data_IF_254378057199
#
_entry.id   IF_254378057199
#
_cell.length_a   1.000
_cell.length_b   1.000
_cell.length_c   1.000
_cell.angle_alpha   90.00
_cell.angle_beta   90.00
_cell.angle_gamma   90.00
#
_symmetry.space_group_name_H-M   'P 1'
#
loop_
_entity.id
_entity.type
_entity.pdbx_description
1 polymer ?
#
# COMPACT_ATOMS: atom_id res chain seq x y z
N UNK A 1 23.86 3.45 -16.59
CA UNK A 1 22.85 2.28 -16.61
C UNK A 1 23.11 2.17 -14.88
N UNK A 2 22.11 2.34 -13.52
CA UNK A 2 22.17 1.87 -12.50
C UNK A 2 21.46 0.65 -12.53
N UNK A 3 21.96 -0.64 -12.58
CA UNK A 3 21.12 -1.84 -12.28
C UNK A 3 20.75 -1.76 -10.67
N UNK A 4 19.59 -1.49 -10.30
CA UNK A 4 18.75 -1.75 -9.45
C UNK A 4 18.30 -3.06 -9.39
N UNK A 5 19.54 -3.83 -8.26
CA UNK A 5 19.12 -5.00 -7.81
C UNK A 5 19.34 -4.99 -5.90
N UNK A 6 17.86 -4.93 -5.59
CA UNK A 6 17.50 -4.78 -4.31
C UNK A 6 16.17 -5.80 -3.98
N UNK A 7 16.26 -6.88 -3.37
CA UNK A 7 15.47 -7.15 -2.87
C UNK A 7 13.95 -6.37 -1.50
N UNK A 8 13.36 -6.49 -2.49
CA UNK A 8 12.27 -5.85 -1.59
C UNK A 8 12.19 -4.97 -0.58
N UNK A 9 12.27 -3.80 -0.83
CA UNK A 9 12.79 -2.77 0.38
C UNK A 9 11.54 -1.62 -0.06
N UNK A 10 10.86 -2.05 0.89
CA UNK A 10 9.42 -1.11 0.57
C UNK A 10 10.25 0.19 1.45
N UNK A 11 9.51 1.59 0.92
CA UNK A 11 10.03 3.02 1.86
C UNK A 11 9.42 2.40 3.14
N UNK A 12 10.32 3.50 4.59
CA UNK A 12 9.98 3.07 5.94
C UNK A 12 8.36 3.92 5.48
N UNK A 13 7.39 3.12 7.08
CA UNK A 13 5.98 3.10 6.70
C UNK A 13 5.33 2.43 5.62
N UNK A 14 5.77 1.71 5.02
CA UNK A 14 5.40 0.58 4.30
C UNK A 14 6.36 -1.27 3.96
N UNK A 15 5.30 -1.68 3.80
CA UNK A 15 5.52 -3.31 4.05
C UNK A 15 4.95 -4.19 2.56
N UNK A 16 5.55 -5.57 2.00
CA UNK A 16 5.13 -5.97 0.66
C UNK A 16 4.35 -6.92 1.04
N UNK A 17 3.24 -7.73 1.04
CA UNK A 17 2.53 -8.32 0.84
C UNK A 17 2.79 -9.58 0.11
N UNK A 18 4.25 -9.64 0.17
CA UNK A 18 4.78 -11.17 -1.15
C UNK A 18 5.69 -12.19 -0.38
N UNK A 19 4.48 -13.04 -0.05
CA UNK A 19 4.67 -14.43 -0.41
C UNK A 19 3.08 -15.37 -0.16
N UNK A 20 2.77 -16.06 -1.24
CA UNK A 20 1.27 -16.83 -0.90
C UNK A 20 0.31 -15.82 -2.00
N UNK A 21 -0.61 -16.56 -1.65
CA UNK A 21 -2.11 -16.17 -1.95
C UNK A 21 -2.94 -15.69 -0.92
N UNK A 22 -3.91 -15.17 -1.54
CA UNK A 22 -4.60 -13.92 -0.27
C UNK A 22 -6.04 -13.04 -1.17
N UNK A 23 -7.01 -13.02 -0.47
CA UNK A 23 -8.06 -12.03 -1.17
C UNK A 23 -7.10 -11.20 -1.17
N UNK A 24 -7.45 -10.17 -1.88
CA UNK A 24 -6.68 -8.58 -2.21
C UNK A 24 -7.27 -7.57 -1.18
N UNK A 25 -6.90 -7.14 -0.72
CA UNK A 25 -7.66 -6.05 0.36
C UNK A 25 -6.54 -4.82 -0.83
N UNK A 26 -7.48 -3.92 -1.13
CA UNK A 26 -6.83 -2.46 -1.74
C UNK A 26 -6.47 -1.94 -0.32
N UNK A 27 -5.11 -1.17 -0.96
CA UNK A 27 -4.89 -0.49 0.29
C UNK A 27 -5.45 0.69 0.17
N UNK A 28 -5.32 1.14 1.43
CA UNK A 28 -6.63 2.35 2.51
C UNK A 28 -5.64 3.81 1.64
N UNK A 29 -6.84 4.79 1.44
CA UNK A 29 -6.76 5.76 0.98
C UNK A 29 -6.86 6.95 1.46
N UNK A 30 -6.66 7.72 1.49
CA UNK A 30 -7.31 9.37 2.05
C UNK A 30 -8.65 9.78 1.30
N UNK A 31 -9.30 8.90 0.25
CA UNK A 31 -10.43 8.88 -0.16
C UNK A 31 -11.13 7.79 0.56
N UNK A 32 -10.73 6.34 0.31
CA UNK A 32 -11.44 5.18 1.18
C UNK A 32 -10.47 4.47 2.21
N UNK A 33 -10.61 5.26 3.37
CA UNK A 33 -9.86 4.99 4.62
C UNK A 33 -10.12 3.13 4.98
N UNK A 34 -11.75 2.85 4.66
CA UNK A 34 -11.83 1.08 5.02
C UNK A 34 -12.11 0.58 3.45
N UNK A 35 -11.13 -0.04 2.98
CA UNK A 35 -11.39 -0.63 1.84
C UNK A 35 -12.02 -1.87 1.62
N UNK A 36 -12.66 -2.63 1.49
CA UNK A 36 -13.49 -3.58 1.26
C UNK A 36 -11.92 -5.13 0.72
N UNK A 37 -12.63 -6.30 0.83
CA UNK A 37 -11.35 -7.48 0.30
C UNK A 37 -12.57 -7.22 -0.55
N UNK A 38 -11.62 -7.46 -2.11
CA UNK A 38 -12.16 -7.86 -3.15
C UNK A 38 -12.26 -9.33 -3.69
N UNK A 39 -13.79 -9.88 -4.28
CA UNK A 39 -13.44 -11.16 -4.39
C UNK A 39 -12.11 -12.20 -5.12
N UNK A 40 -11.42 -11.71 -5.69
CA UNK A 40 -10.55 -12.34 -5.98
C UNK A 40 -9.18 -12.59 -5.07
N UNK A 41 -8.71 -13.58 -5.33
CA UNK A 41 -7.74 -14.10 -4.40
C UNK A 41 -6.56 -13.53 -5.67
N UNK A 42 -5.51 -12.63 -5.05
CA UNK A 42 -4.09 -12.56 -5.38
C UNK A 42 -2.65 -13.43 -5.36
N UNK A 43 -2.25 -13.98 -5.65
CA UNK A 43 -0.90 -14.82 -5.50
C UNK A 43 0.64 -13.58 -6.15
N UNK A 44 1.50 -14.02 -5.28
CA UNK A 44 2.63 -13.46 -5.47
C UNK A 44 2.78 -11.97 -6.10
N UNK A 45 2.00 -10.58 -5.42
CA UNK A 45 2.15 -9.47 -5.98
C UNK A 45 2.95 -9.01 -5.43
N UNK A 46 4.00 -8.21 -5.62
CA UNK A 46 4.73 -7.05 -5.39
C UNK A 46 4.56 -5.85 -5.59
N UNK A 47 3.75 -5.22 -4.49
CA UNK A 47 3.67 -3.47 -4.13
C UNK A 47 3.95 -3.42 -2.54
N UNK A 48 4.36 -2.25 -2.29
CA UNK A 48 4.22 -1.31 -1.07
C UNK A 48 3.11 -0.55 -0.47
N UNK A 49 3.17 -1.54 0.58
CA UNK A 49 1.70 -0.91 0.90
C UNK A 49 1.37 -0.37 2.64
N UNK A 50 0.98 0.81 2.57
CA UNK A 50 1.09 1.90 3.69
C UNK A 50 0.36 1.01 4.78
N UNK A 51 1.71 0.98 6.21
CA UNK A 51 1.10 0.04 7.22
C UNK A 51 -0.01 0.91 8.26
N UNK A 52 -0.59 0.20 8.58
CA UNK A 52 -2.07 0.60 9.39
C UNK A 52 -1.41 1.62 10.46
N UNK A 53 -1.75 2.47 11.34
CA UNK A 53 -3.03 2.89 10.65
C UNK A 53 -2.99 4.40 9.34
N UNK A 54 -1.66 4.23 8.89
CA UNK A 54 -1.70 5.31 7.68
C UNK A 54 -2.23 4.48 6.47
N UNK A 55 -2.84 5.89 5.81
CA UNK A 55 -3.40 5.66 4.23
C UNK A 55 -2.44 6.29 3.23
N UNK A 56 -2.58 6.14 2.19
CA UNK A 56 -2.25 6.47 0.90
C UNK A 56 -2.66 7.66 0.38
N UNK A 57 -2.21 8.64 0.64
CA UNK A 57 -2.20 10.24 -0.17
C UNK A 57 -2.11 9.69 -1.71
N UNK A 58 -3.21 10.04 -2.67
CA UNK A 58 -3.17 9.68 -3.86
C UNK A 58 -2.47 10.89 -4.60
N UNK A 59 -2.39 12.22 -3.96
CA UNK A 59 -2.05 13.44 -4.56
C UNK A 59 -0.43 13.39 -4.58
N UNK A 60 0.01 13.18 -3.36
CA UNK A 60 1.60 12.85 -2.61
C UNK A 60 2.46 11.58 -3.08
N UNK A 61 1.83 10.61 -3.24
CA UNK A 61 1.91 9.02 -3.05
C UNK A 61 2.49 8.74 -1.80
N UNK A 62 2.31 9.13 -0.81
CA UNK A 62 2.94 9.01 0.42
C UNK A 62 2.38 8.45 1.45
N UNK A 63 2.41 7.74 2.75
CA UNK A 63 1.48 7.55 3.94
C UNK A 63 1.44 8.20 4.72
N UNK A 64 0.07 8.91 4.73
CA UNK A 64 0.01 9.61 5.65
C UNK A 64 -1.15 9.46 7.17
N UNK A 65 -0.85 9.82 8.38
CA UNK A 65 -2.18 9.66 9.01
C UNK A 65 -3.44 10.09 8.31
N UNK A 66 -4.66 9.50 8.52
CA UNK A 66 -5.66 10.21 7.83
C UNK A 66 -6.44 11.51 8.33
N UNK A 67 -5.95 12.15 9.37
CA UNK A 67 -6.21 13.19 9.97
C UNK A 67 -5.11 14.01 9.28
N UNK A 68 -4.36 13.82 8.29
CA UNK A 68 -3.47 14.62 7.45
C UNK A 68 -3.74 14.40 6.03
N UNK A 69 -4.80 13.90 6.03
CA UNK A 69 -5.12 14.10 4.53
C UNK A 69 -5.60 15.54 4.12
N UNK A 70 -5.05 15.28 2.44
CA UNK A 70 -6.17 16.66 2.13
C UNK A 70 -7.03 16.86 1.75
N UNK A 71 -7.67 18.38 2.51
CA UNK A 71 -9.21 18.67 2.61
C UNK A 71 -9.32 19.16 1.03
N UNK A 72 -10.68 18.27 0.91
CA UNK A 72 -10.78 18.73 -0.32
C UNK A 72 -11.42 20.21 -0.75
#
# INVERSE_FOLDING_TARGET
MKYFYSHSYCEEGTHSYTIGCGYRVLEATCDEPNPQPEKFMMCDYSACYCDAPTVRDSASGKCVALDKCPQK
#
